data_IF_609402319994
#
_entry.id   IF_609402319994
#
_cell.length_a   1.000
_cell.length_b   1.000
_cell.length_c   1.000
_cell.angle_alpha   90.00
_cell.angle_beta   90.00
_cell.angle_gamma   90.00
#
_symmetry.space_group_name_H-M   'P 1'
#
loop_
_entity.id
_entity.type
_entity.pdbx_description
1 polymer ?
#
# COMPACT_ATOMS: atom_id res chain seq x y z
N UNK A 1 -9.42 2.51 -11.98
CA UNK A 1 -8.47 2.44 -10.80
C UNK A 1 -7.74 3.41 -10.32
N UNK A 2 -8.06 3.80 -9.55
CA UNK A 2 -7.07 5.24 -8.89
C UNK A 2 -6.18 4.89 -8.27
N UNK A 3 -4.97 5.26 -8.55
CA UNK A 3 -4.16 5.59 -7.29
C UNK A 3 -4.11 6.72 -6.63
N UNK A 4 -3.18 6.61 -5.29
CA UNK A 4 -3.30 7.39 -4.13
C UNK A 4 -1.44 7.90 -4.10
N UNK A 5 -0.90 8.34 -4.44
CA UNK A 5 0.60 8.88 -4.15
C UNK A 5 -0.07 9.25 -2.71
N UNK A 6 1.37 8.98 -1.75
CA UNK A 6 1.70 9.68 -0.79
C UNK A 6 2.48 10.67 -0.92
N UNK A 7 2.38 11.52 0.29
CA UNK A 7 3.78 12.26 0.38
C UNK A 7 4.74 11.72 0.96
N UNK A 8 6.16 12.09 1.32
CA UNK A 8 7.10 11.77 1.77
C UNK A 8 7.16 11.04 3.46
N UNK A 9 7.46 10.16 3.53
CA UNK A 9 6.86 9.63 4.71
C UNK A 9 7.06 9.73 6.21
N UNK A 10 8.53 11.11 5.86
CA UNK A 10 8.74 11.57 7.02
C UNK A 10 7.65 12.86 7.34
N UNK A 11 6.41 13.30 6.63
CA UNK A 11 5.60 13.77 6.80
C UNK A 11 4.53 13.08 7.59
N UNK A 12 4.84 11.92 8.19
CA UNK A 12 3.40 10.76 8.59
C UNK A 12 3.68 11.82 9.71
N UNK A 13 2.35 11.12 10.86
CA UNK A 13 2.36 11.21 11.90
C UNK A 13 1.63 9.49 12.90
N UNK A 14 2.34 9.09 13.47
CA UNK A 14 2.24 7.31 14.08
C UNK A 14 1.35 7.72 15.28
N UNK A 15 0.58 6.57 15.43
CA UNK A 15 -0.52 6.79 16.74
C UNK A 15 -0.23 5.17 17.37
N UNK A 16 0.46 4.79 18.28
CA UNK A 16 0.45 3.52 18.62
C UNK A 16 0.06 3.61 20.56
N UNK A 17 -1.62 2.70 21.03
CA UNK A 17 -1.93 3.39 21.96
C UNK A 17 -2.21 4.48 22.36
N UNK A 18 -2.02 5.38 23.56
CA UNK A 18 -1.86 7.03 23.66
C UNK A 18 -0.97 7.63 23.44
N UNK A 19 0.11 7.01 22.56
CA UNK A 19 1.81 7.77 22.23
C UNK A 19 1.17 7.98 21.09
N UNK A 20 1.15 9.16 20.60
CA UNK A 20 1.44 10.08 19.31
C UNK A 20 2.79 10.17 18.94
N UNK A 21 3.45 9.97 17.84
CA UNK A 21 4.90 10.27 17.27
C UNK A 21 4.92 10.95 16.11
N UNK A 22 5.96 11.77 15.68
CA UNK A 22 6.29 12.20 14.14
C UNK A 22 6.76 11.12 13.29
N UNK A 23 6.53 11.03 12.08
CA UNK A 23 7.61 10.23 11.46
C UNK A 23 6.62 9.26 11.02
N UNK A 24 7.06 7.82 10.28
CA UNK A 24 6.06 6.55 9.69
C UNK A 24 5.75 5.66 10.95
N UNK A 25 5.09 4.68 11.12
CA UNK A 25 4.55 3.61 11.56
C UNK A 25 6.43 3.06 12.77
N UNK A 26 6.89 2.96 11.03
CA UNK A 26 8.24 1.81 11.48
C UNK A 26 9.32 2.59 10.90
N UNK A 27 10.53 2.64 11.31
CA UNK A 27 11.69 3.34 10.31
C UNK A 27 11.92 1.75 9.74
N UNK A 28 11.91 1.72 8.29
CA UNK A 28 12.58 0.56 7.27
C UNK A 28 12.99 1.49 6.09
N UNK A 29 13.89 0.04 6.00
CA UNK A 29 14.89 0.66 4.63
C UNK A 29 13.61 0.95 3.51
N UNK A 30 12.23 0.86 3.25
CA UNK A 30 11.54 0.65 2.01
C UNK A 30 10.32 1.44 2.78
N UNK A 31 9.66 2.03 2.11
CA UNK A 31 8.33 2.79 2.93
C UNK A 31 6.85 2.96 1.70
N UNK A 32 5.95 2.38 2.10
CA UNK A 32 5.05 2.40 1.40
C UNK A 32 4.67 4.41 0.47
N UNK A 33 5.13 4.15 -0.52
CA UNK A 33 4.72 5.40 -1.55
C UNK A 33 3.78 5.77 -1.32
N UNK A 34 2.49 4.76 -1.94
CA UNK A 34 1.42 5.07 -2.32
C UNK A 34 0.65 3.71 -2.52
N UNK A 35 -0.85 3.72 -3.31
CA UNK A 35 -1.89 2.51 -2.85
C UNK A 35 -2.26 2.59 -4.30
N UNK A 36 -2.82 1.38 -4.62
CA UNK A 36 -3.84 1.21 -5.67
C UNK A 36 -5.19 0.48 -5.48
N UNK A 37 -6.60 0.71 -4.94
CA UNK A 37 -7.13 -0.10 -5.30
C UNK A 37 -8.05 -0.68 -6.61
N UNK A 38 -7.90 -1.78 -7.18
CA UNK A 38 -8.62 -2.27 -8.56
C UNK A 38 -9.38 -3.51 -7.99
N UNK A 39 -10.29 -3.70 -9.23
CA UNK A 39 -10.89 -4.90 -9.01
C UNK A 39 -10.50 -5.77 -10.37
N UNK A 40 -10.29 -7.16 -10.11
CA UNK A 40 -9.65 -7.98 -11.07
C UNK A 40 -10.90 -9.38 -10.96
N UNK A 41 -10.58 -9.92 -11.90
CA UNK A 41 -11.85 -11.38 -11.91
C UNK A 41 -10.59 -12.54 -10.59
N UNK A 42 -9.52 -12.39 -10.59
CA UNK A 42 -9.01 -13.23 -10.31
C UNK A 42 -7.48 -12.46 -9.48
N UNK A 43 -6.56 -13.14 -8.63
CA UNK A 43 -5.86 -12.90 -7.71
C UNK A 43 -4.41 -12.82 -9.11
N UNK A 44 -4.34 -13.80 -10.22
CA UNK A 44 -3.43 -13.61 -11.12
C UNK A 44 -3.47 -12.69 -11.91
N UNK A 45 -4.78 -12.38 -12.07
CA UNK A 45 -5.25 -11.06 -13.24
C UNK A 45 -4.78 -9.35 -12.51
N UNK A 46 -5.03 -9.77 -11.07
CA UNK A 46 -4.48 -8.41 -10.31
C UNK A 46 -3.26 -8.75 -10.27
N UNK A 47 -1.89 -9.79 -10.05
CA UNK A 47 -0.62 -9.45 -10.15
C UNK A 47 0.03 -9.00 -11.54
N UNK A 48 -1.14 -9.70 -12.64
CA UNK A 48 -0.53 -9.30 -13.65
C UNK A 48 -0.28 -7.27 -14.27
N UNK A 49 -1.92 -6.83 -13.62
CA UNK A 49 -1.66 -5.75 -13.59
C UNK A 49 -0.81 -4.86 -12.89
N UNK A 50 -0.52 -5.59 -11.77
CA UNK A 50 0.55 -4.95 -10.57
C UNK A 50 1.73 -5.01 -10.94
N UNK A 51 2.24 -6.21 -11.97
CA UNK A 51 3.82 -5.64 -12.65
C UNK A 51 3.80 -4.62 -13.81
N UNK A 52 2.59 -4.04 -14.28
CA UNK A 52 2.70 -3.00 -15.02
C UNK A 52 3.36 -1.55 -14.50
N UNK A 53 3.41 -1.56 -12.63
CA UNK A 53 3.51 -0.70 -12.05
C UNK A 53 5.25 -0.10 -12.38
N UNK A 54 5.50 1.18 -13.12
CA UNK A 54 6.89 1.65 -13.16
C UNK A 54 7.63 1.44 -11.66
N UNK A 55 7.57 1.34 -10.31
CA UNK A 55 7.71 0.92 -9.18
C UNK A 55 8.54 -0.38 -8.93
N UNK A 56 7.69 -1.00 -9.72
CA UNK A 56 8.68 -2.58 -10.12
C UNK A 56 10.03 -2.02 -10.69
N UNK A 57 10.68 -1.73 -11.12
CA UNK A 57 11.76 -0.94 -11.85
C UNK A 57 12.93 -1.07 -11.10
N UNK A 58 12.69 -0.44 -9.83
CA UNK A 58 13.48 0.27 -8.92
C UNK A 58 13.09 -0.12 -7.39
N UNK A 59 11.83 -0.04 -7.12
CA UNK A 59 11.36 -0.62 -5.60
C UNK A 59 10.21 -2.39 -6.15
N UNK A 60 9.22 -1.93 -5.44
CA UNK A 60 8.52 -3.48 -5.26
C UNK A 60 6.66 -2.97 -4.69
N UNK A 61 5.95 -3.71 -5.80
CA UNK A 61 4.59 -3.88 -5.11
C UNK A 61 3.77 -5.22 -4.32
N UNK A 62 3.58 -4.93 -3.38
CA UNK A 62 2.68 -5.75 -2.46
C UNK A 62 1.37 -6.25 -3.04
N UNK A 63 1.07 -6.89 -3.80
CA UNK A 63 -0.50 -7.42 -3.93
C UNK A 63 -1.39 -7.99 -2.82
N UNK A 64 -2.88 -7.37 -2.32
CA UNK A 64 -3.13 -7.88 -1.28
C UNK A 64 -4.40 -8.07 -1.36
N UNK A 65 -5.69 -9.23 -1.24
CA UNK A 65 -7.02 -8.81 -1.04
C UNK A 65 -7.25 -7.84 -0.24
N UNK A 66 -8.28 -7.37 -0.69
CA UNK A 66 -9.02 -6.64 0.32
C UNK A 66 -9.90 -7.42 1.18
N UNK A 67 -10.21 -7.16 2.60
CA UNK A 67 -10.87 -8.33 3.24
C UNK A 67 -12.31 -7.98 3.15
N UNK A 68 -13.09 -9.26 2.60
CA UNK A 68 -14.51 -9.29 3.06
C UNK A 68 -15.08 -9.89 4.08
N UNK A 69 -15.91 -9.09 4.97
CA UNK A 69 -16.31 -9.98 5.65
C UNK A 69 -16.99 -10.69 5.33
N UNK A 70 -18.04 -12.03 5.97
CA UNK A 70 -19.00 -12.99 6.23
C UNK A 70 -20.03 -11.79 5.70
N UNK A 71 -21.13 -12.23 4.64
CA UNK A 71 -22.28 -12.24 4.85
C UNK A 71 -22.62 -12.15 5.79
N UNK A 72 -23.74 -11.34 6.41
CA UNK A 72 -24.93 -11.47 7.57
C UNK A 72 -25.59 -12.53 7.85
#
# INVERSE_FOLDING_TARGET
MTGYALEASTTATSIRGDVVTDGPFIEAKEVVAGFFVLEAPDRDTAIAIARLNPATTHAGVEVRPLFSPPEQ
#
